data_IF_748485019617
#
_entry.id   IF_748485019617
#
_cell.length_a   1.000
_cell.length_b   1.000
_cell.length_c   1.000
_cell.angle_alpha   90.00
_cell.angle_beta   90.00
_cell.angle_gamma   90.00
#
_symmetry.space_group_name_H-M   'P 1'
#
loop_
_entity.id
_entity.type
_entity.pdbx_description
1 polymer ?
#
# COMPACT_ATOMS: atom_id res chain seq x y z
N UNK A 1 29.74 26.03 -37.16
CA UNK A 1 29.82 27.21 -36.41
C UNK A 1 30.79 26.56 -35.72
N UNK A 2 32.15 26.94 -35.62
CA UNK A 2 33.11 27.15 -34.68
C UNK A 2 33.28 27.40 -33.69
N UNK A 3 33.50 26.30 -32.55
CA UNK A 3 33.59 27.04 -30.90
C UNK A 3 34.75 27.63 -30.85
N UNK A 4 33.93 29.22 -30.46
CA UNK A 4 35.28 30.02 -30.05
C UNK A 4 35.71 29.56 -28.97
N UNK A 5 37.49 29.54 -29.16
CA UNK A 5 38.20 29.29 -28.27
C UNK A 5 38.12 30.54 -26.68
N UNK A 6 37.81 29.18 -25.53
CA UNK A 6 36.99 30.10 -24.35
C UNK A 6 38.59 31.05 -24.23
N UNK A 7 39.68 30.79 -24.01
CA UNK A 7 40.54 32.05 -23.64
C UNK A 7 41.14 32.91 -24.54
N UNK A 8 40.48 33.18 -25.64
CA UNK A 8 40.33 34.53 -26.14
C UNK A 8 38.94 35.63 -25.62
N UNK A 9 37.95 35.04 -25.06
CA UNK A 9 36.88 36.03 -24.48
C UNK A 9 37.27 37.42 -23.71
N UNK A 10 36.67 38.00 -23.72
CA UNK A 10 37.11 39.60 -22.73
C UNK A 10 37.37 39.72 -21.62
N UNK A 11 37.87 39.82 -21.05
CA UNK A 11 37.43 39.60 -19.44
C UNK A 11 35.93 40.40 -18.97
N UNK A 12 35.10 39.56 -18.15
CA UNK A 12 33.48 39.52 -18.59
C UNK A 12 33.00 38.99 -19.02
N UNK A 13 32.89 38.36 -20.38
CA UNK A 13 31.90 37.54 -20.89
C UNK A 13 32.11 36.07 -20.75
N UNK A 14 30.69 35.55 -20.31
CA UNK A 14 31.06 34.37 -20.06
C UNK A 14 30.91 33.43 -21.15
N UNK A 15 31.69 32.35 -21.67
CA UNK A 15 32.00 31.61 -22.76
C UNK A 15 30.82 30.89 -23.16
N UNK A 16 30.20 31.31 -24.35
CA UNK A 16 29.55 30.44 -25.61
C UNK A 16 29.82 29.00 -25.47
N UNK A 17 28.24 28.21 -25.09
CA UNK A 17 27.87 27.06 -25.21
C UNK A 17 27.49 26.58 -26.22
N UNK A 18 28.56 25.06 -26.68
CA UNK A 18 28.28 24.53 -28.17
C UNK A 18 27.12 24.31 -27.88
N UNK A 19 26.41 24.32 -29.10
CA UNK A 19 24.90 23.96 -29.60
C UNK A 19 24.57 22.70 -28.46
N UNK A 20 25.48 21.13 -28.56
CA UNK A 20 25.70 20.27 -28.20
C UNK A 20 25.05 20.71 -26.66
N UNK A 21 26.14 21.22 -26.25
CA UNK A 21 25.98 21.76 -24.95
C UNK A 21 24.78 22.77 -24.19
N UNK A 22 24.22 23.60 -24.82
CA UNK A 22 23.31 23.93 -24.87
C UNK A 22 21.78 22.98 -24.91
N UNK A 23 21.78 21.93 -26.04
CA UNK A 23 21.42 21.05 -26.03
C UNK A 23 20.83 20.24 -24.56
N UNK A 24 21.89 19.89 -24.04
CA UNK A 24 22.30 18.95 -23.03
C UNK A 24 22.09 19.46 -21.82
N UNK A 25 22.22 20.88 -21.87
CA UNK A 25 21.88 22.10 -20.32
C UNK A 25 20.01 22.16 -20.70
N UNK A 26 19.85 22.00 -22.17
CA UNK A 26 18.25 22.42 -22.30
C UNK A 26 17.38 21.24 -21.59
N UNK A 27 17.72 19.82 -22.29
CA UNK A 27 17.30 18.41 -21.81
C UNK A 27 17.15 18.47 -20.58
N UNK A 28 18.08 18.71 -19.32
CA UNK A 28 18.61 18.18 -18.09
C UNK A 28 18.04 19.07 -17.23
N UNK A 29 17.65 20.57 -17.36
CA UNK A 29 16.84 21.44 -16.98
C UNK A 29 15.33 20.87 -17.29
N UNK A 30 14.82 20.17 -18.47
CA UNK A 30 13.76 19.91 -18.82
C UNK A 30 13.06 18.45 -17.78
N UNK A 31 14.09 17.89 -17.78
CA UNK A 31 14.07 16.47 -16.99
C UNK A 31 14.02 17.30 -15.30
N UNK A 32 14.55 18.49 -15.11
CA UNK A 32 14.59 18.71 -13.88
C UNK A 32 13.17 19.22 -13.40
N UNK A 33 12.36 20.23 -14.42
CA UNK A 33 11.35 20.45 -14.72
C UNK A 33 10.40 19.29 -14.23
N UNK A 34 10.04 18.80 -15.14
CA UNK A 34 9.11 17.57 -15.25
C UNK A 34 9.69 16.79 -13.82
N UNK A 35 10.54 16.79 -13.20
CA UNK A 35 10.93 16.01 -12.22
C UNK A 35 10.31 16.94 -10.84
N UNK A 36 10.60 17.82 -10.82
CA UNK A 36 9.88 19.25 -9.91
C UNK A 36 8.33 19.56 -9.89
N UNK A 37 7.65 18.99 -11.20
CA UNK A 37 6.00 18.68 -11.33
C UNK A 37 5.53 17.79 -10.75
N UNK A 38 6.08 16.28 -11.12
CA UNK A 38 5.76 15.58 -10.46
C UNK A 38 5.74 15.10 -8.82
N UNK A 39 6.70 15.93 -8.02
CA UNK A 39 7.05 15.92 -6.97
C UNK A 39 6.39 16.92 -6.15
N UNK A 40 5.32 17.68 -6.85
CA UNK A 40 4.20 18.47 -6.31
C UNK A 40 3.03 17.59 -6.06
N UNK A 41 3.12 16.23 -6.39
CA UNK A 41 2.06 15.08 -6.25
C UNK A 41 1.54 15.29 -4.55
N UNK A 42 0.67 15.17 -4.68
CA UNK A 42 0.02 15.26 -3.41
C UNK A 42 0.15 13.00 -3.14
N UNK A 43 0.33 12.82 -2.02
CA UNK A 43 0.17 11.64 -1.23
C UNK A 43 -0.83 10.60 -1.71
N UNK A 44 -2.35 12.21 -1.51
CA UNK A 44 -2.94 11.24 -2.38
C UNK A 44 -3.32 11.20 -3.92
N UNK A 45 -3.15 11.41 -4.68
CA UNK A 45 -2.43 11.20 -5.91
C UNK A 45 -1.80 10.29 -6.31
N UNK A 46 -0.43 10.53 -5.84
CA UNK A 46 0.59 9.23 -6.13
C UNK A 46 -0.34 7.89 -6.11
N UNK A 47 -1.18 7.74 -4.76
CA UNK A 47 -1.66 6.43 -4.37
C UNK A 47 -2.51 6.29 -5.45
N UNK A 48 -3.77 7.19 -6.10
CA UNK A 48 -4.33 7.22 -6.43
C UNK A 48 -3.87 6.74 -8.21
N UNK A 49 -2.92 7.05 -8.61
CA UNK A 49 -2.01 6.71 -9.53
C UNK A 49 -1.46 5.43 -9.59
N UNK A 50 -0.88 5.23 -8.49
CA UNK A 50 -0.66 3.38 -8.16
C UNK A 50 -1.82 2.73 -8.62
N UNK A 51 -2.67 2.98 -7.95
CA UNK A 51 -3.90 2.10 -8.17
C UNK A 51 -4.54 2.11 -9.07
N UNK A 52 -4.31 3.18 -10.19
CA UNK A 52 -4.86 3.35 -11.51
C UNK A 52 -3.82 1.61 -12.15
N UNK A 53 -2.49 1.23 -11.75
CA UNK A 53 -2.17 0.59 -12.45
C UNK A 53 -2.05 -0.92 -12.23
N UNK A 54 -3.37 -1.13 -10.78
CA UNK A 54 -3.57 -2.23 -10.35
C UNK A 54 -4.87 -3.10 -11.33
N UNK A 55 -4.43 -3.87 -12.28
CA UNK A 55 -5.78 -4.51 -13.15
C UNK A 55 -5.94 -5.85 -12.67
N UNK A 56 -6.84 -6.25 -12.96
CA UNK A 56 -7.11 -7.47 -12.39
C UNK A 56 -7.62 -8.02 -10.52
N UNK A 57 -7.43 -6.77 -10.15
CA UNK A 57 -7.77 -6.79 -8.54
C UNK A 57 -9.04 -7.99 -7.99
N UNK A 58 -9.23 -8.38 -7.01
CA UNK A 58 -10.24 -8.75 -6.79
C UNK A 58 -11.37 -8.04 -6.07
N UNK A 59 -12.76 -7.67 -5.78
CA UNK A 59 -13.70 -7.16 -5.23
C UNK A 59 -13.18 -6.68 -3.91
N UNK A 60 -12.97 -8.00 -2.86
CA UNK A 60 -12.40 -7.45 -2.08
C UNK A 60 -10.97 -6.43 -1.41
N UNK A 61 -10.49 -6.93 -2.49
CA UNK A 61 -9.14 -5.86 -2.78
C UNK A 61 -9.03 -4.16 -3.10
N UNK A 62 -10.17 -4.52 -3.90
CA UNK A 62 -10.87 -2.94 -4.18
C UNK A 62 -11.41 -2.25 -3.20
N UNK A 63 -12.54 -2.95 -2.38
CA UNK A 63 -12.58 -2.23 -1.14
C UNK A 63 -11.66 -1.98 0.17
N UNK A 64 -10.79 -2.75 0.24
CA UNK A 64 -9.40 -2.42 0.88
C UNK A 64 -8.53 -1.31 0.62
N UNK A 65 -8.60 -0.71 -1.13
CA UNK A 65 -7.99 0.30 -1.32
C UNK A 65 -8.80 1.71 -1.29
N UNK A 66 -10.02 1.54 -1.65
CA UNK A 66 -11.28 2.59 -0.96
C UNK A 66 -11.41 2.68 0.01
N UNK A 67 -10.87 1.80 1.14
CA UNK A 67 -10.95 2.26 2.65
C UNK A 67 -9.50 3.01 2.68
N UNK A 68 -8.19 2.67 2.25
CA UNK A 68 -6.65 3.47 2.24
C UNK A 68 -7.05 4.71 1.81
N UNK A 69 -7.86 5.39 0.31
CA UNK A 69 -8.27 6.14 -0.58
C UNK A 69 -8.91 7.60 0.82
N UNK A 70 -10.15 6.79 1.48
CA UNK A 70 -10.69 7.38 2.33
C UNK A 70 -10.00 8.06 3.58
N UNK A 71 -9.35 7.16 3.99
CA UNK A 71 -8.47 7.43 5.25
C UNK A 71 -7.34 8.96 5.03
N UNK A 72 -6.73 8.40 4.10
CA UNK A 72 -5.93 9.77 3.44
C UNK A 72 -6.51 10.67 3.19
N UNK A 73 -7.41 11.02 2.28
CA UNK A 73 -8.02 12.31 1.98
C UNK A 73 -8.46 12.61 3.00
N UNK A 74 -9.05 12.33 4.76
CA UNK A 74 -9.28 12.94 5.69
C UNK A 74 -8.34 13.52 6.70
N UNK A 75 -7.25 12.53 6.10
CA UNK A 75 -5.75 13.08 6.86
C UNK A 75 -4.85 14.15 6.38
N UNK A 76 -4.26 15.01 7.38
CA UNK A 76 -3.52 15.94 7.12
C UNK A 76 -2.19 15.38 6.19
N UNK A 77 -1.76 14.22 6.84
CA UNK A 77 -0.61 13.55 5.62
C UNK A 77 -1.11 13.43 4.66
N UNK A 78 -2.36 12.75 3.54
CA UNK A 78 -2.70 12.90 2.38
C UNK A 78 -2.51 13.82 1.75
N UNK A 79 -2.72 15.37 1.74
CA UNK A 79 -2.48 16.46 1.31
C UNK A 79 -0.89 16.74 1.33
N UNK A 80 -0.01 16.34 2.01
CA UNK A 80 0.86 16.46 1.83
C UNK A 80 1.96 16.18 0.09
N UNK A 81 2.79 17.18 0.14
CA UNK A 81 3.34 16.15 -1.26
C UNK A 81 4.28 15.59 -1.11
N UNK A 82 4.63 14.78 -1.60
CA UNK A 82 4.91 13.31 -1.68
C UNK A 82 6.88 13.81 -1.33
N UNK A 83 7.55 14.49 -1.91
CA UNK A 83 8.72 14.98 -2.01
C UNK A 83 9.12 15.64 -0.20
N UNK A 84 7.58 16.28 0.26
CA UNK A 84 8.01 16.86 1.98
C UNK A 84 7.97 15.05 3.08
N UNK A 85 7.46 14.52 2.58
CA UNK A 85 7.26 12.92 3.10
C UNK A 85 9.31 12.90 3.57
N UNK A 86 9.19 12.62 4.74
CA UNK A 86 10.57 11.99 5.19
C UNK A 86 10.02 10.88 5.85
N UNK A 87 11.01 9.67 6.34
CA UNK A 87 10.85 8.81 7.21
C UNK A 87 10.30 8.65 8.33
N UNK A 88 10.98 9.96 8.71
CA UNK A 88 10.24 10.29 10.25
C UNK A 88 8.99 10.73 10.32
N UNK A 89 8.54 11.80 9.60
CA UNK A 89 7.25 11.74 9.28
C UNK A 89 6.43 10.54 8.45
N UNK A 90 6.73 9.55 7.71
CA UNK A 90 6.03 8.20 7.86
C UNK A 90 5.69 7.46 8.94
N UNK A 91 6.69 7.33 9.79
CA UNK A 91 6.71 6.80 11.00
C UNK A 91 5.79 7.32 12.15
N UNK A 92 6.12 8.86 12.52
CA UNK A 92 5.14 9.17 12.99
C UNK A 92 3.22 9.35 12.30
N UNK A 93 3.06 9.06 11.07
CA UNK A 93 1.98 9.37 10.43
C UNK A 93 1.26 7.79 11.05
N UNK A 94 2.25 6.55 11.07
CA UNK A 94 1.69 5.23 11.55
C UNK A 94 1.29 5.37 13.23
N UNK A 95 2.21 6.16 13.55
CA UNK A 95 1.96 5.79 15.01
C UNK A 95 0.62 6.63 16.00
N UNK A 96 0.46 7.57 14.90
CA UNK A 96 -0.51 8.16 15.02
C UNK A 96 -1.90 7.77 14.94
N UNK A 97 -1.53 6.94 13.87
CA UNK A 97 -2.84 5.84 13.61
C UNK A 97 -3.40 4.81 14.52
N UNK A 98 -2.37 4.27 14.98
CA UNK A 98 -2.17 3.44 16.34
C UNK A 98 -2.64 3.97 17.62
N UNK A 99 -2.03 5.57 18.17
CA UNK A 99 -2.22 5.93 19.18
C UNK A 99 -3.71 6.86 19.29
N UNK A 100 -3.38 7.87 18.49
CA UNK A 100 -5.00 8.36 17.99
C UNK A 100 -6.44 7.98 17.99
N UNK A 101 -6.12 7.23 16.75
CA UNK A 101 -7.21 7.10 15.75
C UNK A 101 -7.26 5.33 16.52
N UNK A 102 -6.69 4.62 17.24
CA UNK A 102 -7.36 3.39 17.93
C UNK A 102 -6.68 2.25 16.37
N UNK A 103 -6.35 2.36 15.56
CA UNK A 103 -5.92 1.52 14.52
C UNK A 103 -5.09 0.06 14.84
N UNK A 104 -5.53 -0.73 14.99
CA UNK A 104 -4.68 -2.25 15.01
C UNK A 104 -3.54 -2.20 14.47
N UNK A 105 -2.53 -3.14 14.60
CA UNK A 105 -1.95 -2.98 13.99
C UNK A 105 -1.75 -4.13 12.42
N UNK A 106 -2.54 -4.91 12.54
CA UNK A 106 -3.25 -4.99 11.00
C UNK A 106 -3.98 -4.53 10.10
N UNK A 107 -4.23 -3.39 10.38
CA UNK A 107 -4.67 -2.33 9.70
C UNK A 107 -3.91 -1.60 9.22
N UNK A 108 -3.21 -1.03 10.37
CA UNK A 108 -1.94 -0.41 9.33
C UNK A 108 -0.83 -0.81 8.89
N UNK A 109 -0.47 -2.29 8.70
CA UNK A 109 0.13 -2.98 7.78
C UNK A 109 -0.59 -2.88 6.87
N UNK A 110 -2.60 -3.26 6.75
CA UNK A 110 -2.57 -3.04 5.39
C UNK A 110 -2.72 -1.53 4.69
N UNK A 111 -2.72 -0.98 5.63
CA UNK A 111 -2.17 0.52 5.11
C UNK A 111 -1.14 0.96 4.25
N UNK A 112 -0.07 0.64 4.84
CA UNK A 112 1.64 0.53 4.44
C UNK A 112 1.31 -0.25 3.41
N UNK A 113 0.88 -1.30 3.05
CA UNK A 113 0.56 -2.12 2.21
C UNK A 113 0.64 -1.44 0.93
N UNK A 114 -0.21 -0.71 0.88
CA UNK A 114 -0.75 0.56 -0.10
C UNK A 114 0.65 1.29 -0.25
N UNK A 115 0.83 2.03 0.82
CA UNK A 115 1.61 3.73 0.66
C UNK A 115 3.09 2.72 0.45
N UNK A 116 3.66 1.89 0.57
CA UNK A 116 4.90 1.71 0.77
C UNK A 116 5.24 1.39 -1.28
N UNK A 117 4.59 0.63 -1.38
CA UNK A 117 4.69 0.26 -3.21
C UNK A 117 4.20 1.14 -3.91
N UNK A 118 3.38 1.88 -3.69
CA UNK A 118 3.34 3.60 -4.55
C UNK A 118 4.38 4.52 -4.16
N UNK A 119 4.87 4.98 -3.04
CA UNK A 119 6.06 5.66 -3.11
C UNK A 119 7.39 4.69 -3.46
N UNK A 120 7.43 3.30 -3.84
CA UNK A 120 8.49 3.06 -4.47
C UNK A 120 8.31 3.02 -6.03
N UNK A 121 7.25 3.09 -6.37
CA UNK A 121 6.93 2.89 -8.02
C UNK A 121 7.28 4.92 -8.33
N UNK A 122 7.10 5.90 -7.38
CA UNK A 122 8.04 7.66 -7.19
C UNK A 122 9.08 7.44 -7.38
N UNK A 123 10.15 5.91 -6.31
CA UNK A 123 11.20 5.61 -6.54
C UNK A 123 11.61 5.53 -7.65
N UNK A 124 11.41 4.42 -8.80
CA UNK A 124 11.48 3.59 -9.48
C UNK A 124 11.08 4.56 -10.85
N UNK A 125 10.17 5.71 -10.31
CA UNK A 125 10.09 6.81 -11.74
C UNK A 125 11.13 8.32 -11.02
N UNK A 126 12.11 7.88 -10.62
CA UNK A 126 13.15 9.10 -10.44
C UNK A 126 12.47 10.18 -9.74
N UNK A 127 11.21 10.34 -9.51
CA UNK A 127 10.68 11.30 -9.01
C UNK A 127 11.19 11.59 -6.94
N UNK A 128 11.58 10.33 -6.44
CA UNK A 128 12.03 10.38 -5.14
C UNK A 128 13.10 9.05 -4.77
N UNK A 129 14.51 9.77 -4.07
CA UNK A 129 15.37 9.07 -3.86
C UNK A 129 15.41 8.11 -3.37
N UNK A 130 14.28 8.34 -2.27
CA UNK A 130 14.33 7.31 -1.44
C UNK A 130 12.88 6.73 -0.62
N UNK A 131 12.57 5.25 -1.10
CA UNK A 131 11.29 5.40 -0.24
C UNK A 131 11.00 5.58 1.30
N UNK A 132 10.40 6.41 1.55
CA UNK A 132 10.15 6.94 3.12
C UNK A 132 9.30 5.89 3.88
N UNK A 133 8.54 4.89 3.29
CA UNK A 133 8.32 3.25 4.44
C UNK A 133 9.11 2.19 3.93
N UNK A 134 10.12 2.34 3.81
CA UNK A 134 11.38 1.14 3.45
C UNK A 134 11.64 0.65 4.74
N UNK A 135 11.09 1.05 6.20
CA UNK A 135 11.49 0.71 7.21
C UNK A 135 10.56 -0.59 7.52
N UNK A 136 10.94 -1.32 8.72
CA UNK A 136 10.36 -2.38 9.30
C UNK A 136 9.75 -1.72 10.44
N UNK A 137 8.21 -2.71 10.52
CA UNK A 137 7.38 -2.23 11.66
C UNK A 137 7.04 -2.38 12.67
N UNK A 138 7.90 -3.62 12.83
CA UNK A 138 8.11 -3.70 14.28
C UNK A 138 8.69 -3.15 15.29
N UNK A 139 9.42 -2.11 15.04
CA UNK A 139 10.08 -1.35 15.55
C UNK A 139 9.76 0.49 15.72
N UNK A 140 8.66 0.25 15.18
CA UNK A 140 8.11 1.64 15.49
C UNK A 140 6.72 1.46 15.94
N UNK A 141 5.69 0.48 15.30
CA UNK A 141 4.30 0.19 16.64
C UNK A 141 4.61 -1.32 17.51
N UNK A 142 3.63 -1.64 18.32
CA UNK A 142 3.23 -1.86 19.14
C UNK A 142 2.70 -3.18 18.74
N UNK A 143 2.94 -4.74 18.28
CA UNK A 143 2.40 -5.28 17.61
C UNK A 143 1.09 -5.45 19.11
N UNK A 144 0.07 -5.61 18.65
CA UNK A 144 -1.67 -5.93 19.29
C UNK A 144 -2.23 -7.01 18.84
N UNK A 145 -1.49 -7.89 18.24
CA UNK A 145 -2.28 -9.23 17.08
C UNK A 145 -2.31 -9.87 17.90
N UNK A 146 -3.56 -10.32 18.43
CA UNK A 146 -3.91 -11.39 19.62
C UNK A 146 -3.71 -12.87 18.81
N UNK A 147 -2.54 -13.64 19.28
CA UNK A 147 -2.72 -14.63 18.97
C UNK A 147 -3.60 -16.18 18.95
N UNK A 148 -4.52 -16.16 17.91
CA UNK A 148 -5.28 -17.04 18.24
C UNK A 148 -4.78 -18.58 18.07
N UNK A 149 -5.56 -19.02 19.12
CA UNK A 149 -5.36 -20.61 19.09
C UNK A 149 -6.47 -21.36 19.15
N UNK A 150 -6.46 -22.27 18.85
CA UNK A 150 -6.68 -23.88 18.12
C UNK A 150 -7.90 -23.96 18.91
N UNK A 151 -9.18 -24.44 18.82
CA UNK A 151 -10.36 -24.59 19.20
C UNK A 151 -10.02 -26.27 19.79
N UNK A 152 -10.33 -26.56 20.97
CA UNK A 152 -9.87 -27.92 21.38
C UNK A 152 -11.23 -28.42 20.75
N UNK A 153 -10.87 -30.16 20.62
CA UNK A 153 -12.21 -30.79 20.68
C UNK A 153 -13.04 -30.80 21.36
N UNK A 154 -13.01 -30.32 22.35
CA UNK A 154 -14.06 -30.49 23.92
C UNK A 154 -15.10 -29.12 23.17
N UNK A 155 -14.23 -28.26 23.27
CA UNK A 155 -15.09 -27.11 22.87
C UNK A 155 -16.01 -26.89 21.23
N UNK A 156 -15.09 -27.56 20.68
CA UNK A 156 -15.55 -28.40 19.15
C UNK A 156 -17.11 -28.72 19.60
N UNK A 157 -16.55 -29.56 20.25
CA UNK A 157 -18.35 -31.07 20.58
C UNK A 157 -19.31 -29.96 21.74
N UNK A 158 -19.02 -28.89 21.65
CA UNK A 158 -20.07 -28.46 22.76
C UNK A 158 -20.67 -27.03 21.72
N UNK A 159 -20.00 -26.52 20.85
CA UNK A 159 -20.47 -26.08 20.38
C UNK A 159 -21.07 -26.37 18.98
N UNK A 160 -20.76 -27.44 18.42
CA UNK A 160 -21.33 -28.55 17.76
C UNK A 160 -22.88 -28.46 18.58
N UNK A 161 -22.74 -28.84 19.51
CA UNK A 161 -24.25 -29.25 20.38
C UNK A 161 -25.35 -28.26 20.29
N UNK A 162 -24.49 -27.17 20.86
CA UNK A 162 -25.12 -25.49 21.06
C UNK A 162 -25.97 -25.23 19.53
N UNK A 163 -24.91 -25.59 18.33
CA UNK A 163 -25.17 -24.87 17.23
C UNK A 163 -26.96 -26.06 16.95
N UNK A 164 -26.71 -27.14 17.19
CA UNK A 164 -27.72 -28.67 16.58
C UNK A 164 -28.79 -28.07 17.66
N UNK A 165 -28.87 -27.44 18.88
CA UNK A 165 -30.04 -27.49 19.81
C UNK A 165 -30.78 -26.03 19.74
N UNK A 166 -30.03 -25.11 18.68
CA UNK A 166 -30.89 -23.91 19.23
C UNK A 166 -31.64 -23.42 17.83
N UNK A 167 -32.83 -23.29 18.55
CA UNK A 167 -33.76 -22.87 17.19
C UNK A 167 -33.64 -22.14 15.85
N UNK A 168 -32.16 -20.54 16.22
CA UNK A 168 -32.13 -20.13 14.99
C UNK A 168 -31.03 -20.48 14.41
N UNK A 169 -29.98 -21.12 14.90
CA UNK A 169 -28.43 -21.55 14.33
C UNK A 169 -28.63 -22.81 13.79
N UNK A 170 -29.82 -23.86 14.36
CA UNK A 170 -29.60 -25.55 13.53
C UNK A 170 -29.93 -25.69 12.52
N UNK A 171 -30.40 -24.66 11.41
CA UNK A 171 -30.21 -24.49 9.92
C UNK A 171 -28.91 -24.31 9.30
N UNK A 172 -27.58 -24.64 10.15
CA UNK A 172 -26.78 -23.89 9.86
C UNK A 172 -25.56 -25.35 10.52
N UNK A 173 -26.40 -25.82 10.69
CA UNK A 173 -25.57 -27.48 11.60
C UNK A 173 -24.88 -28.39 10.86
N UNK A 174 -25.18 -27.96 9.62
CA UNK A 174 -24.27 -29.00 8.62
C UNK A 174 -23.20 -28.37 8.27
N UNK A 175 -23.29 -27.24 7.68
CA UNK A 175 -22.27 -26.72 6.83
C UNK A 175 -21.33 -26.14 8.05
N UNK A 176 -21.72 -26.20 8.80
CA UNK A 176 -20.60 -25.64 10.50
C UNK A 176 -19.93 -27.37 10.79
N UNK A 177 -20.86 -28.58 10.71
CA UNK A 177 -20.03 -29.53 11.09
C UNK A 177 -19.31 -30.14 9.59
N UNK A 178 -19.20 -29.70 8.59
CA UNK A 178 -18.40 -30.15 7.41
C UNK A 178 -17.28 -28.75 7.65
N UNK A 179 -17.20 -27.78 7.69
CA UNK A 179 -15.91 -26.51 7.68
C UNK A 179 -15.07 -27.58 9.15
N UNK A 180 -15.91 -27.85 10.50
CA UNK A 180 -15.10 -28.18 11.18
C UNK A 180 -14.07 -29.38 10.87
N UNK A 181 -14.88 -30.20 10.30
CA UNK A 181 -13.90 -31.19 9.77
C UNK A 181 -13.44 -31.77 8.29
N UNK A 182 -13.34 -30.53 7.55
CA UNK A 182 -12.66 -30.56 6.35
C UNK A 182 -11.68 -29.61 6.23
N UNK A 183 -11.77 -28.34 7.12
CA UNK A 183 -10.89 -27.20 7.64
C UNK A 183 -11.25 -26.34 6.15
N UNK A 184 -12.28 -26.51 5.32
CA UNK A 184 -12.15 -25.71 3.97
C UNK A 184 -12.49 -24.32 4.47
N UNK A 185 -12.01 -23.21 3.95
CA UNK A 185 -13.08 -22.04 4.67
C UNK A 185 -14.49 -22.00 3.90
N UNK A 186 -15.08 -20.85 4.07
CA UNK A 186 -16.20 -20.45 3.84
C UNK A 186 -16.46 -20.41 2.63
N UNK A 187 -15.46 -19.43 2.34
CA UNK A 187 -14.95 -18.80 0.44
C UNK A 187 -15.34 -20.54 -0.21
N UNK A 188 -14.89 -21.42 0.00
CA UNK A 188 -14.31 -22.44 -0.56
C UNK A 188 -15.27 -24.04 -0.33
N UNK A 189 -16.20 -24.00 0.47
CA UNK A 189 -17.20 -24.46 0.59
C UNK A 189 -18.73 -24.22 -0.15
N UNK A 190 -18.87 -22.56 -0.37
CA UNK A 190 -19.62 -21.75 -0.71
C UNK A 190 -19.68 -22.08 -2.32
N UNK A 191 -18.29 -22.53 -3.17
CA UNK A 191 -17.75 -22.57 -4.05
C UNK A 191 -17.78 -24.24 -4.64
N UNK A 192 -18.15 -25.17 -3.67
CA UNK A 192 -18.52 -26.38 -3.91
C UNK A 192 -19.81 -26.68 -5.13
N UNK A 193 -19.05 -27.41 -5.74
CA UNK A 193 -20.05 -27.75 -6.79
C UNK A 193 -20.21 -29.78 -6.76
N UNK A 194 -21.36 -30.01 -7.21
CA UNK A 194 -21.75 -31.81 -7.02
C UNK A 194 -20.27 -32.61 -7.62
N UNK A 195 -19.75 -31.61 -8.44
CA UNK A 195 -18.36 -32.25 -9.49
C UNK A 195 -17.08 -32.52 -8.35
N UNK A 196 -17.50 -32.15 -7.63
CA UNK A 196 -15.91 -31.96 -6.55
C UNK A 196 -16.63 -32.68 -5.47
N UNK A 197 -17.23 -33.39 -5.14
CA UNK A 197 -17.65 -34.42 -4.69
C UNK A 197 -17.43 -35.99 -5.27
N UNK A 198 -16.72 -37.15 -4.74
CA UNK A 198 -16.13 -38.24 -5.07
C UNK A 198 -17.34 -38.74 -4.16
N UNK A 199 -17.94 -39.60 -4.70
CA UNK A 199 -19.39 -41.13 -3.46
C UNK A 199 -18.83 -41.86 -3.44
N UNK A 200 -17.25 -42.43 -4.07
CA UNK A 200 -16.81 -43.52 -3.87
C UNK A 200 -16.30 -44.31 -2.94
#
# INVERSE_FOLDING_TARGET
MQMEDTDKLPKGKKPCLSLRELEKQVNTDLDLLVNIVDGQMTVCELVDRYLKTKIGVRQSTKQGYVTVQRLLAKEAFGKKTIRSVKTSGAKLFLIKLQQEDGKSYSSIHTIRGVLRPAFQMAVDDDILVKNPFGFRLAGVLVNDAVTREAISKDQMRKFLKFVHDDVVYCKYYEVVYILFHTGMRISEFCGLTLKDIDFE
#
